data_IF_097490541066
#
_entry.id   IF_097490541066
#
_cell.length_a   1.000
_cell.length_b   1.000
_cell.length_c   1.000
_cell.angle_alpha   90.00
_cell.angle_beta   90.00
_cell.angle_gamma   90.00
#
_symmetry.space_group_name_H-M   'P 1'
#
loop_
_entity.id
_entity.type
_entity.pdbx_description
1 polymer ?
#
# COMPACT_ATOMS: atom_id res chain seq x y z
N UNK A 1 -4.49 19.07 0.20
CA UNK A 1 -4.16 17.44 0.56
C UNK A 1 -5.12 16.48 0.13
N UNK A 2 -4.99 15.51 -0.28
CA UNK A 2 -5.88 14.22 -0.83
C UNK A 2 -5.23 13.35 0.76
N UNK A 3 -6.36 12.63 0.89
CA UNK A 3 -6.90 11.51 1.78
C UNK A 3 -6.26 10.30 0.47
N UNK A 4 -5.37 9.61 1.52
CA UNK A 4 -4.73 8.06 1.14
C UNK A 4 -5.21 7.42 1.19
N UNK A 5 -5.38 6.32 1.13
CA UNK A 5 -5.56 4.69 2.18
C UNK A 5 -4.09 4.11 1.31
N UNK A 6 -3.67 3.82 2.66
CA UNK A 6 -2.14 3.07 2.52
C UNK A 6 -2.94 1.29 2.54
N UNK A 7 -2.02 0.99 1.74
CA UNK A 7 -2.10 -0.35 1.26
C UNK A 7 -0.91 -1.17 1.09
N UNK A 8 -0.88 -2.52 1.48
CA UNK A 8 0.67 -3.14 1.06
C UNK A 8 0.04 -5.01 1.11
N UNK A 9 0.86 -5.11 -0.28
CA UNK A 9 1.29 -6.65 -0.35
C UNK A 9 1.91 -7.37 0.05
N UNK A 10 1.42 -8.36 1.15
CA UNK A 10 2.29 -9.16 1.87
C UNK A 10 3.18 -10.44 1.61
N UNK A 11 4.21 -10.70 2.16
CA UNK A 11 4.67 -11.70 1.34
C UNK A 11 4.15 -12.94 2.01
N UNK A 12 3.83 -14.03 0.89
CA UNK A 12 3.49 -15.24 1.09
C UNK A 12 2.06 -15.21 0.38
N UNK A 13 1.44 -16.01 -0.32
CA UNK A 13 0.28 -16.81 -1.24
C UNK A 13 -0.70 -16.41 -0.29
N UNK A 14 -2.24 -15.91 -0.57
CA UNK A 14 -3.15 -16.59 -0.17
C UNK A 14 -3.56 -17.13 -1.28
N UNK A 15 -4.14 -18.89 -0.80
CA UNK A 15 -4.74 -19.58 -1.93
C UNK A 15 -6.00 -19.62 -1.69
N UNK A 16 -6.78 -19.15 -2.58
CA UNK A 16 -7.95 -19.32 -2.67
C UNK A 16 -8.60 -20.77 -2.72
N UNK A 17 -9.16 -21.58 -2.06
CA UNK A 17 -9.74 -22.86 -1.85
C UNK A 17 -9.98 -23.30 -3.60
N UNK A 18 -10.29 -22.30 -4.28
CA UNK A 18 -10.61 -22.71 -5.51
C UNK A 18 -11.10 -21.25 -6.52
N UNK A 19 -10.56 -21.20 -7.59
CA UNK A 19 -10.46 -20.03 -8.47
C UNK A 19 -8.82 -19.43 -8.68
N UNK A 20 -8.73 -18.04 -8.34
CA UNK A 20 -7.61 -17.08 -8.77
C UNK A 20 -6.67 -17.23 -7.98
N UNK A 21 -5.78 -16.93 -8.26
CA UNK A 21 -4.79 -16.44 -6.88
C UNK A 21 -5.00 -15.06 -6.61
N UNK A 22 -4.62 -14.90 -5.39
CA UNK A 22 -4.77 -13.31 -4.73
C UNK A 22 -3.70 -12.98 -4.07
N UNK A 23 -3.07 -11.89 -4.41
CA UNK A 23 -2.53 -11.41 -3.70
C UNK A 23 -2.83 -11.11 -2.07
N UNK A 24 -1.98 -11.40 -1.15
CA UNK A 24 -1.78 -11.02 0.48
C UNK A 24 -2.22 -10.03 0.55
N UNK A 25 -3.37 -8.91 0.71
CA UNK A 25 -2.69 -7.64 0.68
C UNK A 25 -3.68 -7.14 1.98
N UNK A 26 -2.91 -6.22 2.18
CA UNK A 26 -3.38 -5.71 3.77
C UNK A 26 -3.82 -3.68 3.43
N UNK A 27 -5.13 -3.51 3.81
CA UNK A 27 -5.18 -2.14 4.74
C UNK A 27 -4.38 -1.86 5.69
N UNK A 28 -3.72 -0.68 5.53
CA UNK A 28 -2.83 -0.49 7.24
C UNK A 28 -3.11 0.91 7.37
N UNK A 29 -3.78 2.25 6.61
CA UNK A 29 -4.54 3.39 7.07
C UNK A 29 -4.50 4.50 6.52
N UNK A 30 -4.39 5.31 6.24
CA UNK A 30 -4.44 6.72 5.86
C UNK A 30 -3.78 7.77 6.26
N UNK A 31 -3.55 8.62 5.22
CA UNK A 31 -2.65 9.84 5.26
C UNK A 31 -2.80 10.99 4.53
N UNK A 32 -2.93 11.96 4.66
CA UNK A 32 -3.13 12.86 3.73
C UNK A 32 -1.62 13.71 3.70
N UNK A 33 -1.62 13.79 2.24
CA UNK A 33 -0.78 14.21 1.22
C UNK A 33 -0.87 15.04 -0.17
N UNK A 34 0.41 15.34 -1.07
CA UNK A 34 0.19 16.03 -2.24
C UNK A 34 0.10 15.09 -2.85
N UNK A 35 1.12 13.68 -2.74
CA UNK A 35 1.32 12.95 -3.98
C UNK A 35 1.27 11.49 -3.32
N UNK A 36 1.00 10.69 -4.08
CA UNK A 36 1.07 8.82 -3.91
C UNK A 36 2.23 8.62 -2.94
N UNK A 37 3.49 8.62 -3.32
CA UNK A 37 4.86 8.75 -2.82
C UNK A 37 5.18 9.28 -1.79
N UNK A 38 4.45 10.30 -1.04
CA UNK A 38 4.71 11.27 -0.28
C UNK A 38 3.92 10.25 0.71
N UNK A 39 2.68 10.15 0.66
CA UNK A 39 1.72 9.35 1.63
C UNK A 39 2.37 7.73 1.80
N UNK A 40 3.16 7.36 0.88
CA UNK A 40 3.92 5.96 1.41
C UNK A 40 5.04 6.07 2.25
N UNK A 41 5.52 7.73 1.97
CA UNK A 41 7.08 7.36 2.71
C UNK A 41 6.70 8.04 3.90
N UNK A 42 5.75 8.70 4.10
CA UNK A 42 5.18 9.61 5.72
C UNK A 42 4.70 8.31 6.40
N UNK A 43 3.76 7.29 5.98
CA UNK A 43 3.33 6.09 6.70
C UNK A 43 4.36 5.31 7.17
N UNK A 44 5.41 5.09 6.33
CA UNK A 44 6.43 4.17 6.15
C UNK A 44 7.35 4.64 7.66
N UNK A 45 7.63 5.88 7.49
CA UNK A 45 8.63 6.23 8.87
C UNK A 45 8.14 6.89 10.06
N UNK A 46 6.74 7.20 9.91
CA UNK A 46 5.78 6.88 11.35
C UNK A 46 4.36 6.15 11.06
N UNK A 47 4.68 4.70 11.28
CA UNK A 47 3.29 4.12 10.82
C UNK A 47 3.07 4.09 12.43
N UNK A 48 1.23 3.82 12.36
CA UNK A 48 0.44 3.97 13.36
C UNK A 48 0.74 3.04 13.98
N UNK A 49 0.94 1.88 13.98
CA UNK A 49 1.26 0.72 14.37
C UNK A 49 2.63 -0.13 14.56
N UNK A 50 3.51 -1.00 15.22
CA UNK A 50 4.52 -1.68 14.96
C UNK A 50 3.99 -2.48 13.76
N UNK A 51 4.75 -2.57 12.32
CA UNK A 51 4.87 -3.07 11.81
C UNK A 51 6.12 -4.13 11.01
N UNK A 52 6.10 -5.36 11.10
CA UNK A 52 7.95 -6.01 10.85
C UNK A 52 7.63 -6.02 9.27
N UNK A 53 8.37 -4.72 8.42
CA UNK A 53 8.19 -4.63 7.23
C UNK A 53 8.87 -6.15 6.43
N UNK A 54 9.57 -6.62 7.48
CA UNK A 54 9.99 -7.93 6.14
C UNK A 54 8.93 -8.78 6.16
N UNK A 55 7.64 -8.92 6.58
CA UNK A 55 6.70 -9.43 5.65
C UNK A 55 5.77 -8.54 4.66
N UNK A 56 6.17 -7.42 3.91
CA UNK A 56 5.90 -6.69 2.96
C UNK A 56 6.83 -6.66 1.45
N UNK A 57 5.84 -7.19 0.84
CA UNK A 57 6.90 -7.07 -0.24
C UNK A 57 6.45 -5.66 -1.22
N UNK A 58 5.29 -4.67 -1.16
CA UNK A 58 4.81 -3.61 -2.01
C UNK A 58 4.29 -2.80 -0.94
N UNK A 59 4.37 -1.60 -0.76
CA UNK A 59 3.01 -0.65 -0.50
C UNK A 59 2.87 0.13 -1.35
N UNK A 60 1.55 0.70 -1.27
CA UNK A 60 1.24 1.62 -2.19
C UNK A 60 0.15 2.62 -1.39
N UNK A 61 -0.10 3.79 -1.98
CA UNK A 61 -1.25 4.97 -1.88
C UNK A 61 -2.46 4.86 -3.12
N UNK A 62 -3.58 4.77 -2.36
CA UNK A 62 -4.55 4.79 -3.64
C UNK A 62 -5.46 6.26 -3.01
N UNK A 63 -5.84 7.39 -3.87
CA UNK A 63 -6.23 8.47 -3.29
C UNK A 63 -7.52 8.19 -3.42
N UNK A 64 -8.32 8.84 -2.17
CA UNK A 64 -9.91 8.78 -1.76
C UNK A 64 -10.37 9.92 -2.43
N UNK A 65 -9.98 10.67 -3.38
CA UNK A 65 -11.00 11.45 -3.92
C UNK A 65 -11.91 10.79 -5.06
N UNK A 66 -12.91 11.68 -5.28
CA UNK A 66 -14.17 11.14 -5.95
C UNK A 66 -13.74 11.09 -7.39
N UNK A 67 -12.76 10.21 -7.98
CA UNK A 67 -12.13 10.38 -9.38
C UNK A 67 -12.38 9.37 -9.95
N UNK A 68 -11.93 9.52 -11.73
CA UNK A 68 -12.20 8.00 -12.22
C UNK A 68 -10.95 7.37 -12.03
N UNK A 69 -9.37 8.35 -12.07
CA UNK A 69 -7.79 7.98 -11.94
C UNK A 69 -7.53 7.51 -10.22
N UNK A 70 -8.83 6.48 -9.52
CA UNK A 70 -8.75 5.85 -8.30
C UNK A 70 -9.11 4.48 -8.13
N UNK A 71 -8.53 3.93 -7.66
CA UNK A 71 -8.72 2.30 -7.71
C UNK A 71 -8.24 1.78 -8.36
N UNK A 72 -7.06 1.69 -8.44
CA UNK A 72 -6.12 1.23 -9.78
C UNK A 72 -5.12 -0.29 -8.62
N UNK A 73 -5.58 -0.11 -7.34
CA UNK A 73 -5.20 -1.60 -6.66
C UNK A 73 -3.58 -1.53 -6.47
N UNK A 74 -2.81 -0.78 -6.96
CA UNK A 74 -1.26 -1.08 -6.67
C UNK A 74 -1.10 -1.25 -8.39
N UNK A 75 -2.13 -1.59 -9.27
CA UNK A 75 -1.37 -1.19 -10.79
C UNK A 75 -0.36 -0.08 -11.54
N UNK A 76 -0.77 1.18 -10.63
CA UNK A 76 0.18 2.19 -11.57
C UNK A 76 1.23 2.68 -10.39
N UNK A 77 1.48 2.26 -9.87
CA UNK A 77 3.05 2.69 -8.66
C UNK A 77 3.14 2.02 -7.02
N UNK A 78 3.15 0.70 -7.54
CA UNK A 78 3.87 0.05 -6.34
C UNK A 78 5.27 -0.02 -6.22
N UNK A 79 5.65 0.70 -4.80
CA UNK A 79 6.77 0.91 -4.15
C UNK A 79 7.24 -0.56 -3.17
N UNK A 80 8.40 -0.74 -3.67
CA UNK A 80 9.14 -1.67 -2.81
C UNK A 80 9.66 -1.03 -1.79
N UNK A 81 9.33 -2.23 -0.37
CA UNK A 81 9.62 -2.01 0.81
C UNK A 81 11.23 -1.61 0.75
N UNK A 82 12.12 -2.76 -0.15
CA UNK A 82 13.47 -2.34 0.23
C UNK A 82 14.27 -0.98 -0.17
N UNK A 83 13.61 -0.06 -1.20
CA UNK A 83 13.56 1.01 -1.87
C UNK A 83 13.42 2.06 -0.84
N UNK A 84 12.55 2.10 0.32
CA UNK A 84 12.51 3.12 1.14
C UNK A 84 13.33 2.87 2.42
N UNK A 85 14.49 1.46 2.60
CA UNK A 85 15.02 1.24 3.63
C UNK A 85 16.53 1.91 3.38
N UNK A 86 16.75 2.85 2.40
CA UNK A 86 18.13 3.44 1.75
C UNK A 86 18.35 4.08 2.53
#
# INVERSE_FOLDING_TARGET
MTTYLIMADMKGDFLAKSGNIYNNFQMLGYVDADEHFNAVKTFFNNPQFPIEWQDVRYIWAESLDNSYQNGHYGELEKIHVEDLTG
#
